data_IF_882129882624
#
_entry.id   IF_882129882624
#
_cell.length_a   1.000
_cell.length_b   1.000
_cell.length_c   1.000
_cell.angle_alpha   90.00
_cell.angle_beta   90.00
_cell.angle_gamma   90.00
#
_symmetry.space_group_name_H-M   'P 1'
#
loop_
_entity.id
_entity.type
_entity.pdbx_description
1 polymer ?
#
# COMPACT_ATOMS: atom_id res chain seq x y z
N UNK A 1 -10.73 -0.91 9.10
CA UNK A 1 -12.20 -1.67 8.62
C UNK A 1 -12.56 -0.50 7.23
N UNK A 2 -12.24 0.94 7.25
CA UNK A 2 -12.20 1.09 5.81
C UNK A 2 -11.24 1.26 4.58
N UNK A 3 -10.48 0.53 5.04
CA UNK A 3 -9.67 -0.11 3.79
C UNK A 3 -9.95 -0.50 2.83
N UNK A 4 -11.02 -1.66 3.38
CA UNK A 4 -11.14 -2.57 2.61
C UNK A 4 -12.39 -2.56 1.81
N UNK A 5 -13.39 -1.27 1.73
CA UNK A 5 -14.17 -0.97 1.05
C UNK A 5 -14.14 -0.75 -0.11
N UNK A 6 -13.24 -0.44 -0.84
CA UNK A 6 -12.63 0.26 -2.16
C UNK A 6 -12.55 -0.89 -3.04
N UNK A 7 -11.28 -1.26 -2.08
CA UNK A 7 -10.76 -3.07 -2.83
C UNK A 7 -11.99 -3.67 -3.41
N UNK A 8 -13.22 -3.80 -2.35
CA UNK A 8 -14.60 -4.78 -2.71
C UNK A 8 -15.11 -4.18 -3.66
N UNK A 9 -15.04 -2.55 -3.75
CA UNK A 9 -15.79 -2.28 -4.62
C UNK A 9 -15.00 -2.62 -6.27
N UNK A 10 -13.86 -2.79 -6.15
CA UNK A 10 -13.33 -3.19 -7.61
C UNK A 10 -13.73 -4.01 -8.02
N UNK A 11 -13.33 -5.05 -7.11
CA UNK A 11 -13.86 -6.73 -7.10
C UNK A 11 -15.21 -7.09 -7.54
N UNK A 12 -16.25 -6.00 -6.93
CA UNK A 12 -17.69 -6.22 -7.32
C UNK A 12 -18.11 -5.49 -8.72
N UNK A 13 -17.09 -4.96 -9.74
CA UNK A 13 -17.29 -4.46 -10.63
C UNK A 13 -16.72 -5.19 -11.53
N UNK A 14 -15.83 -5.78 -11.34
CA UNK A 14 -14.61 -6.93 -12.24
C UNK A 14 -15.62 -8.39 -11.90
N UNK A 15 -16.87 -8.65 -11.53
CA UNK A 15 -17.93 -10.12 -11.59
C UNK A 15 -17.20 -10.57 -10.21
N UNK A 16 -16.39 -10.06 -9.16
CA UNK A 16 -16.01 -10.68 -8.13
C UNK A 16 -14.51 -11.37 -8.45
N UNK A 17 -13.56 -11.21 -9.79
CA UNK A 17 -12.44 -11.37 -9.90
C UNK A 17 -11.52 -10.56 -8.98
N UNK A 18 -11.00 -11.50 -8.34
CA UNK A 18 -9.34 -10.79 -7.81
C UNK A 18 -8.02 -11.07 -8.12
N UNK A 19 -7.84 -11.80 -9.41
CA UNK A 19 -6.68 -12.18 -10.45
C UNK A 19 -6.28 -11.10 -10.88
N UNK A 20 -5.95 -9.88 -10.12
CA UNK A 20 -5.29 -8.85 -10.46
C UNK A 20 -4.39 -8.33 -9.98
N UNK A 21 -3.07 -7.44 -10.15
CA UNK A 21 -2.30 -7.51 -9.15
C UNK A 21 -2.55 -6.28 -8.25
N UNK A 22 -2.49 -6.35 -7.31
CA UNK A 22 -2.53 -5.05 -6.07
C UNK A 22 -0.91 -4.84 -5.44
N UNK A 23 -0.89 -3.64 -5.38
CA UNK A 23 0.40 -2.55 -4.48
C UNK A 23 0.01 -2.21 -3.57
N UNK A 24 0.01 -2.69 -2.18
CA UNK A 24 -0.54 -2.34 -0.74
C UNK A 24 0.72 -1.44 -0.30
N UNK A 25 0.40 -0.20 -0.51
CA UNK A 25 1.08 0.82 0.64
C UNK A 25 1.06 0.67 2.45
N UNK A 26 1.36 0.52 3.36
CA UNK A 26 0.82 0.49 4.84
C UNK A 26 1.20 2.06 5.16
N UNK A 27 0.57 2.56 5.78
CA UNK A 27 0.17 3.85 6.49
C UNK A 27 0.38 3.74 8.06
N UNK A 28 0.67 2.29 8.26
CA UNK A 28 0.20 1.63 9.65
C UNK A 28 -1.01 1.70 10.47
N UNK A 29 -1.02 1.80 11.33
CA UNK A 29 -2.03 2.33 12.52
C UNK A 29 -2.71 2.92 13.37
N UNK A 30 -4.03 3.84 13.57
CA UNK A 30 -4.08 4.83 14.27
C UNK A 30 -3.18 4.45 16.09
N UNK A 31 -2.35 5.29 16.51
CA UNK A 31 -1.81 5.09 18.26
C UNK A 31 -2.74 5.19 19.05
N UNK A 32 -3.43 4.33 20.03
CA UNK A 32 -4.26 4.47 21.54
C UNK A 32 -5.52 4.64 20.60
N UNK A 33 -6.29 5.49 21.27
CA UNK A 33 -7.97 5.40 20.97
C UNK A 33 -8.44 6.67 19.86
N UNK A 34 -7.30 6.72 19.04
CA UNK A 34 -7.46 7.67 17.74
C UNK A 34 -8.90 6.86 17.35
N UNK A 35 -9.65 7.42 16.30
CA UNK A 35 -10.58 7.40 15.89
C UNK A 35 -10.22 6.70 14.30
N UNK A 36 -10.54 5.34 13.77
CA UNK A 36 -10.04 5.19 12.36
C UNK A 36 -10.40 6.26 11.21
N UNK A 37 -11.62 6.81 11.05
CA UNK A 37 -11.79 7.52 9.83
C UNK A 37 -10.98 8.77 9.94
N UNK A 38 -10.98 9.51 11.50
CA UNK A 38 -9.94 10.46 11.73
C UNK A 38 -8.68 10.33 11.30
N UNK A 39 -8.16 9.36 11.46
CA UNK A 39 -6.75 8.79 11.25
C UNK A 39 -6.46 8.86 9.50
N UNK A 40 -7.47 8.01 8.93
CA UNK A 40 -7.33 7.86 7.22
C UNK A 40 -7.52 9.37 6.53
N UNK A 41 -8.17 10.28 6.83
CA UNK A 41 -8.53 11.33 6.49
C UNK A 41 -7.87 12.71 6.94
N UNK A 42 -6.97 12.57 7.96
CA UNK A 42 -5.88 13.65 8.60
C UNK A 42 -4.11 13.72 7.58
N UNK A 43 -3.98 15.01 7.66
CA UNK A 43 -2.92 14.84 6.72
C UNK A 43 -1.70 14.23 7.69
N UNK A 44 -0.80 13.54 6.66
CA UNK A 44 0.74 12.84 7.20
C UNK A 44 1.62 13.75 7.88
N UNK A 45 2.32 13.61 9.04
CA UNK A 45 3.08 14.13 9.87
C UNK A 45 4.31 14.86 8.85
N UNK A 46 5.34 15.67 8.78
CA UNK A 46 6.76 15.84 7.78
C UNK A 46 7.27 14.38 7.97
N UNK A 47 7.41 13.51 9.12
CA UNK A 47 7.86 12.14 9.24
C UNK A 47 7.75 10.85 8.34
N UNK A 48 6.55 10.95 8.17
CA UNK A 48 5.51 9.80 8.11
C UNK A 48 5.09 10.35 6.19
N UNK A 49 5.71 11.93 6.05
CA UNK A 49 5.74 12.28 4.71
C UNK A 49 6.71 11.44 4.08
N UNK A 50 7.88 12.14 4.75
CA UNK A 50 8.87 11.20 4.25
C UNK A 50 8.95 9.80 3.62
N UNK A 51 8.48 9.08 4.64
CA UNK A 51 8.11 7.37 4.08
C UNK A 51 7.28 7.14 3.18
N UNK A 52 6.43 8.12 3.06
CA UNK A 52 5.14 7.80 2.12
C UNK A 52 5.71 7.84 0.54
N UNK A 53 6.85 8.96 0.67
CA UNK A 53 7.47 9.47 -0.59
C UNK A 53 9.03 8.21 -1.15
N UNK A 54 9.44 7.76 0.01
CA UNK A 54 9.92 7.07 -0.21
C UNK A 54 9.40 5.36 -0.53
N UNK A 55 8.04 5.29 0.07
CA UNK A 55 7.45 4.04 -0.61
C UNK A 55 6.62 4.26 -1.61
N UNK A 56 6.48 5.51 -2.39
CA UNK A 56 6.39 5.51 -3.47
C UNK A 56 6.71 5.65 -4.69
N UNK A 57 8.16 6.17 -4.36
CA UNK A 57 9.25 6.04 -5.16
C UNK A 57 9.99 4.53 -5.33
N UNK A 58 9.45 3.58 -4.69
CA UNK A 58 9.89 2.12 -4.35
C UNK A 58 8.88 1.44 -5.16
N UNK A 59 7.28 2.12 -5.07
CA UNK A 59 6.12 1.58 -5.76
C UNK A 59 6.46 2.06 -7.01
N UNK A 60 6.83 3.00 -7.89
CA UNK A 60 7.28 3.29 -9.50
C UNK A 60 8.44 2.43 -9.72
N UNK A 61 9.35 2.07 -8.96
CA UNK A 61 10.37 1.17 -9.34
C UNK A 61 9.54 -0.72 -9.52
N UNK A 62 9.10 -0.95 -8.43
CA UNK A 62 8.71 -1.87 -8.77
C UNK A 62 7.64 -2.59 -9.42
N UNK A 63 6.50 -1.32 -10.51
CA UNK A 63 5.87 -1.46 -11.63
C UNK A 63 6.86 -1.05 -12.96
N UNK A 64 7.69 -0.63 -12.95
CA UNK A 64 9.01 -0.75 -14.21
C UNK A 64 9.44 -1.85 -14.08
N UNK A 65 9.71 -2.42 -12.94
CA UNK A 65 10.10 -3.83 -13.12
C UNK A 65 9.04 -5.07 -13.65
N UNK A 66 7.76 -4.87 -12.83
CA UNK A 66 6.73 -5.23 -13.05
C UNK A 66 6.45 -5.53 -14.67
N UNK A 67 6.65 -4.39 -15.15
CA UNK A 67 6.49 -4.02 -16.94
C UNK A 67 7.47 -4.84 -17.96
N UNK A 68 8.82 -4.66 -17.73
CA UNK A 68 9.65 -4.57 -18.20
C UNK A 68 9.74 -6.51 -18.12
N UNK A 69 9.61 -7.27 -16.67
CA UNK A 69 10.01 -8.76 -16.52
C UNK A 69 8.83 -9.73 -16.27
N UNK A 70 7.48 -9.08 -16.49
CA UNK A 70 6.18 -9.61 -16.25
C UNK A 70 6.50 -10.12 -14.43
N UNK A 71 4.86 -11.16 -14.10
CA UNK A 71 4.41 -11.51 -12.52
C UNK A 71 5.50 -12.60 -12.94
N UNK A 72 6.84 -12.61 -12.89
CA UNK A 72 8.17 -13.55 -12.42
C UNK A 72 8.12 -13.71 -10.49
N UNK A 73 9.42 -14.14 -10.38
CA UNK A 73 9.94 -14.44 -8.60
C UNK A 73 10.50 -12.98 -8.61
N UNK A 74 10.76 -12.02 -9.07
CA UNK A 74 10.56 -10.59 -8.72
C UNK A 74 9.99 -9.93 -7.76
N UNK A 75 8.35 -10.77 -7.79
CA UNK A 75 7.20 -10.07 -6.82
C UNK A 75 7.95 -10.14 -5.38
N UNK A 76 7.67 -11.72 -4.88
CA UNK A 76 8.11 -11.87 -3.96
C UNK A 76 9.71 -11.38 -3.49
N UNK A 77 10.50 -10.92 -4.65
CA UNK A 77 11.89 -10.17 -3.99
C UNK A 77 11.12 -8.32 -3.25
N UNK A 78 10.39 -7.84 -4.65
CA UNK A 78 9.42 -6.22 -4.01
C UNK A 78 9.25 -6.69 -2.10
N UNK A 79 8.01 -7.52 -1.91
CA UNK A 79 8.03 -7.62 -0.57
C UNK A 79 8.69 -7.78 0.74
N UNK A 80 10.01 -8.48 -0.06
CA UNK A 80 11.45 -8.89 1.15
C UNK A 80 12.09 -7.27 1.58
N UNK A 81 12.12 -6.60 0.23
CA UNK A 81 12.66 -5.43 0.03
C UNK A 81 12.17 -3.76 0.32
N UNK A 82 10.91 -3.70 0.92
CA UNK A 82 10.53 -2.53 1.42
C UNK A 82 11.01 -1.83 2.15
N UNK A 83 11.28 -0.80 2.11
CA UNK A 83 12.57 -0.34 2.67
C UNK A 83 11.80 0.85 4.01
N UNK A 84 10.57 0.58 3.97
CA UNK A 84 9.34 1.31 4.83
C UNK A 84 8.57 0.64 5.73
N UNK A 85 9.75 0.88 6.70
CA UNK A 85 8.92 0.01 8.00
C UNK A 85 7.89 1.20 8.66
N UNK A 86 6.63 0.40 8.84
CA UNK A 86 5.59 1.02 9.71
C UNK A 86 6.34 1.75 11.45
N UNK A 87 6.24 3.42 11.27
CA UNK A 87 6.62 4.24 12.48
C UNK A 87 6.10 3.53 13.53
N UNK A 88 5.04 3.06 13.50
CA UNK A 88 3.96 3.06 14.66
C UNK A 88 3.50 1.40 14.36
N UNK A 89 4.19 0.76 15.51
CA UNK A 89 3.35 -0.69 16.50
C UNK A 89 2.60 0.05 17.28
#
# INVERSE_FOLDING_TARGET
MLSCCRVKSVMGHLDGNREFPLLYIGIGNPSGAMDMKAYLLQKFSPAERNQIDEALEQGVEAMRTLKLNGFNQKITRFNLGQKYKPLRQ
#
